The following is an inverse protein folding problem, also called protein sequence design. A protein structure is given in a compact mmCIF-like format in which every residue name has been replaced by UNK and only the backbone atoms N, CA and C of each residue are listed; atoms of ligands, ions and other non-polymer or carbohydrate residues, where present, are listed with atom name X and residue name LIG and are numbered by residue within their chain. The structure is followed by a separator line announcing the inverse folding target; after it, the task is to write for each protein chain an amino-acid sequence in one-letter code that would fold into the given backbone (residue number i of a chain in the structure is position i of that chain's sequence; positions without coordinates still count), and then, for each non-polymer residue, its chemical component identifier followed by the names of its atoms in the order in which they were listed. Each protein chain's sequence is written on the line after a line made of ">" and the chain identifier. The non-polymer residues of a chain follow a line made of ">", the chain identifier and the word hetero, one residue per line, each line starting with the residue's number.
data_IF_437014667442
#
_entry.id   IF_437014667442
#
_cell.length_a   1.000
_cell.length_b   1.000
_cell.length_c   1.000
_cell.angle_alpha   90.00
_cell.angle_beta   90.00
_cell.angle_gamma   90.00
#
_symmetry.space_group_name_H-M   'P 1'
#
loop_
_entity.id
_entity.type
_entity.pdbx_description
1 polymer ?
#
# COMPACT_ATOMS: atom_id res chain seq x y z
N UNK A 1 11.87 -5.59 9.23
CA UNK A 1 11.92 -7.68 9.52
C UNK A 1 11.86 -7.63 10.90
N UNK A 2 10.85 -8.39 11.50
CA UNK A 2 10.73 -8.57 12.85
C UNK A 2 11.76 -9.65 13.52
N UNK A 3 12.68 -8.97 14.36
CA UNK A 3 14.34 -9.42 14.91
C UNK A 3 13.66 -10.38 15.55
N UNK A 4 13.99 -11.52 16.04
CA UNK A 4 13.72 -12.76 17.01
C UNK A 4 14.63 -12.80 17.70
N UNK A 5 16.22 -12.16 17.30
CA UNK A 5 17.18 -11.57 18.03
C UNK A 5 17.03 -10.67 18.98
N UNK A 6 16.20 -9.65 18.74
CA UNK A 6 15.28 -8.48 20.13
C UNK A 6 15.08 -8.75 20.93
N UNK A 7 13.39 -9.49 20.43
CA UNK A 7 12.55 -10.37 20.93
C UNK A 7 13.62 -11.35 22.07
N UNK A 8 14.78 -11.86 21.83
CA UNK A 8 15.06 -13.02 22.83
C UNK A 8 16.29 -11.88 23.87
N UNK A 9 16.73 -11.05 23.10
CA UNK A 9 17.27 -9.91 23.95
C UNK A 9 16.59 -9.37 25.31
N UNK A 10 15.50 -9.00 24.71
CA UNK A 10 14.39 -7.91 25.91
C UNK A 10 13.85 -9.30 26.96
N UNK A 11 13.60 -10.23 26.06
CA UNK A 11 12.93 -11.54 27.41
C UNK A 11 14.17 -11.79 28.43
N UNK A 12 15.34 -12.16 27.74
CA UNK A 12 16.26 -12.35 28.42
C UNK A 12 16.83 -11.17 29.87
N UNK A 13 16.73 -9.48 29.08
CA UNK A 13 16.93 -8.71 30.07
C UNK A 13 16.21 -8.59 31.21
N UNK A 14 14.44 -9.14 30.98
CA UNK A 14 13.62 -9.56 31.95
C UNK A 14 13.52 -10.47 32.80
N UNK A 15 14.90 -11.83 32.11
CA UNK A 15 14.77 -12.86 33.45
C UNK A 15 13.23 -13.78 33.00
N UNK A 16 13.26 -13.70 32.06
CA UNK A 16 12.07 -14.31 31.56
C UNK A 16 12.76 -15.33 30.76
N UNK A 17 11.76 -16.93 30.81
CA UNK A 17 12.33 -17.64 30.12
C UNK A 17 11.40 -18.15 28.38
N UNK A 18 11.18 -18.70 27.49
CA UNK A 18 10.66 -18.77 26.48
C UNK A 18 8.78 -19.49 26.92
N UNK A 19 8.90 -20.46 27.86
CA UNK A 19 8.13 -20.70 27.88
C UNK A 19 6.96 -19.52 28.92
N UNK A 20 7.83 -19.20 29.35
CA UNK A 20 6.72 -17.79 30.17
C UNK A 20 6.23 -17.10 29.82
N UNK A 21 7.40 -15.96 28.50
CA UNK A 21 7.15 -14.96 27.22
C UNK A 21 6.26 -15.65 26.84
N UNK A 22 6.22 -16.86 26.68
CA UNK A 22 4.79 -17.56 25.15
C UNK A 22 3.55 -17.15 25.99
N UNK A 23 3.40 -18.16 27.07
CA UNK A 23 2.26 -18.09 27.64
C UNK A 23 1.42 -16.76 28.27
N UNK A 24 2.38 -15.61 28.92
CA UNK A 24 1.77 -14.50 28.94
C UNK A 24 1.63 -13.76 27.16
N UNK A 25 1.94 -13.64 26.32
CA UNK A 25 1.93 -13.25 25.00
C UNK A 25 0.71 -14.07 24.63
N UNK A 26 0.21 -15.07 24.70
CA UNK A 26 -0.90 -16.16 24.37
C UNK A 26 -0.27 -16.60 23.03
N UNK A 27 1.20 -16.89 22.90
CA UNK A 27 1.46 -17.75 21.74
C UNK A 27 2.23 -18.76 21.99
N UNK A 28 2.54 -19.77 20.73
CA UNK A 28 2.89 -21.06 21.41
C UNK A 28 4.16 -20.95 21.32
N UNK A 29 4.81 -21.74 22.69
CA UNK A 29 6.36 -22.01 23.35
C UNK A 29 7.38 -22.54 21.81
N UNK A 30 6.84 -23.37 21.13
CA UNK A 30 7.57 -24.01 19.35
C UNK A 30 7.55 -22.89 18.87
N UNK A 31 6.51 -22.04 18.79
CA UNK A 31 6.60 -20.61 17.64
C UNK A 31 7.35 -19.32 18.52
N UNK A 32 7.16 -19.18 19.57
CA UNK A 32 8.32 -18.37 20.08
C UNK A 32 9.81 -18.50 19.86
N UNK A 33 10.35 -19.98 20.18
CA UNK A 33 11.74 -20.68 19.98
C UNK A 33 11.80 -20.53 18.01
N UNK A 34 10.81 -20.93 17.09
CA UNK A 34 11.01 -20.54 15.96
C UNK A 34 11.66 -19.28 15.25
N UNK A 35 11.10 -18.35 16.03
CA UNK A 35 10.94 -16.83 15.72
C UNK A 35 12.78 -16.48 16.32
N UNK A 36 12.34 -16.84 17.84
CA UNK A 36 14.22 -16.12 18.22
C UNK A 36 15.36 -16.98 17.42
N UNK A 37 15.20 -18.20 16.69
CA UNK A 37 16.50 -18.80 16.38
C UNK A 37 16.28 -18.45 14.46
N UNK A 38 15.23 -17.78 14.13
CA UNK A 38 15.28 -16.92 13.11
C UNK A 38 14.93 -18.11 11.92
N UNK A 39 14.20 -19.42 12.15
CA UNK A 39 13.65 -20.05 11.55
C UNK A 39 12.32 -19.60 11.64
N UNK A 40 11.48 -18.84 11.62
CA UNK A 40 10.23 -18.65 11.84
C UNK A 40 10.16 -17.31 11.41
N UNK A 41 9.67 -16.54 10.52
CA UNK A 41 9.67 -15.10 10.32
C UNK A 41 8.04 -15.44 11.04
N UNK A 42 7.47 -14.23 12.05
CA UNK A 42 6.12 -14.23 12.60
C UNK A 42 5.51 -13.16 11.14
N UNK A 43 4.76 -13.99 10.85
CA UNK A 43 3.66 -13.99 9.96
C UNK A 43 2.64 -13.31 10.00
N UNK A 44 2.77 -12.11 10.94
CA UNK A 44 1.60 -10.91 11.28
C UNK A 44 2.78 -9.91 12.68
N UNK A 45 2.17 -8.57 12.61
CA UNK A 45 2.35 -7.65 13.72
C UNK A 45 1.51 -8.01 14.92
N UNK A 46 0.59 -8.87 14.53
CA UNK A 46 -0.50 -9.27 15.39
C UNK A 46 -0.09 -10.19 16.85
N UNK A 47 0.93 -11.65 15.83
CA UNK A 47 1.85 -12.09 17.17
C UNK A 47 2.91 -11.03 17.94
N UNK A 48 3.10 -10.08 17.31
CA UNK A 48 4.62 -8.89 17.66
C UNK A 48 3.40 -8.09 18.94
N UNK A 49 2.67 -8.14 18.89
CA UNK A 49 2.17 -6.84 19.81
C UNK A 49 1.95 -7.36 21.63
N UNK A 50 1.04 -8.37 21.09
CA UNK A 50 1.07 -9.16 22.78
C UNK A 50 2.99 -9.23 22.85
N UNK A 51 3.94 -9.84 22.24
CA UNK A 51 4.88 -10.47 22.76
C UNK A 51 5.82 -8.74 23.15
N UNK A 52 5.03 -7.34 22.55
CA UNK A 52 6.04 -6.28 22.69
C UNK A 52 5.45 -5.62 24.01
N UNK A 53 3.79 -5.90 24.24
CA UNK A 53 3.41 -5.62 25.45
C UNK A 53 4.21 -5.99 26.79
N UNK A 54 4.03 -7.33 26.71
CA UNK A 54 4.54 -8.38 28.07
C UNK A 54 6.24 -7.50 28.26
N UNK A 55 6.73 -7.64 27.06
CA UNK A 55 8.15 -7.12 27.14
C UNK A 55 8.41 -5.72 27.81
N UNK A 56 7.45 -4.93 27.92
CA UNK A 56 7.19 -3.62 27.92
C UNK A 56 7.93 -2.60 26.87
N UNK A 57 8.19 -3.26 25.65
CA UNK A 57 8.77 -2.11 24.82
C UNK A 57 7.39 -1.99 23.21
N UNK A 58 8.05 -1.00 22.40
CA UNK A 58 7.27 -0.46 21.40
C UNK A 58 6.99 -1.63 20.31
N UNK A 59 6.23 -2.20 19.99
CA UNK A 59 6.01 -3.15 18.71
C UNK A 59 7.74 -2.99 17.50
N UNK A 60 7.95 -1.60 17.37
CA UNK A 60 8.50 -1.20 16.38
C UNK A 60 10.10 -1.36 16.78
N UNK A 61 10.74 -1.65 18.59
CA UNK A 61 11.77 -2.03 18.70
C UNK A 61 11.91 -3.09 18.63
N UNK A 62 11.04 -4.05 18.48
CA UNK A 62 10.99 -5.37 18.01
C UNK A 62 11.88 -5.78 16.46
N UNK A 63 10.91 -4.86 15.26
CA UNK A 63 11.30 -4.88 15.03
C UNK A 63 12.68 -4.56 14.07
N UNK A 64 13.68 -5.08 13.17
CA UNK A 64 14.93 -4.80 12.73
C UNK A 64 14.58 -4.17 12.21
N UNK A 65 14.74 -2.16 11.33
CA UNK A 65 15.05 -1.96 10.95
C UNK A 65 16.01 -2.59 9.68
N UNK A 66 15.88 -3.03 8.66
CA UNK A 66 16.25 -3.49 7.70
C UNK A 66 17.62 -2.66 7.56
N UNK A 67 18.69 -3.75 8.38
CA UNK A 67 20.13 -3.23 8.19
C UNK A 67 20.47 -2.18 7.09
N UNK A 68 20.72 -0.60 7.52
CA UNK A 68 21.38 0.49 6.46
C UNK A 68 22.02 0.14 5.22
N UNK A 69 23.10 -1.44 5.27
CA UNK A 69 23.56 -2.03 4.49
C UNK A 69 22.72 -2.88 3.28
N UNK A 70 21.90 -3.19 3.32
CA UNK A 70 20.83 -4.03 2.47
C UNK A 70 20.03 -2.47 1.75
N UNK A 71 19.80 -1.35 2.33
CA UNK A 71 18.85 -0.12 2.03
C UNK A 71 20.42 0.42 0.68
N UNK A 72 21.70 0.42 0.95
CA UNK A 72 22.43 0.48 -0.23
C UNK A 72 22.74 -0.06 -0.97
N UNK A 73 22.52 -1.94 -1.10
CA UNK A 73 22.43 -2.47 -1.90
C UNK A 73 21.19 -2.79 -2.98
N UNK A 74 20.15 -2.33 -2.63
CA UNK A 74 18.56 -2.46 -3.56
C UNK A 74 18.24 -0.84 -3.31
N UNK A 75 19.57 0.00 -4.02
CA UNK A 75 19.06 1.43 -4.09
C UNK A 75 17.75 1.68 -3.91
N UNK A 76 17.44 2.77 -3.40
CA UNK A 76 16.35 3.61 -3.26
C UNK A 76 16.31 4.14 -4.96
N UNK A 77 15.16 3.80 -5.43
CA UNK A 77 15.35 4.81 -6.78
C UNK A 77 15.17 5.77 -6.66
N UNK A 78 16.35 6.20 -7.88
CA UNK A 78 16.87 7.95 -7.24
C UNK A 78 15.79 8.89 -7.35
N UNK A 79 14.54 8.90 -8.18
CA UNK A 79 13.72 9.39 -8.11
C UNK A 79 12.78 9.75 -7.08
N UNK A 80 12.52 8.27 -6.41
CA UNK A 80 12.03 8.55 -4.99
C UNK A 80 12.75 9.31 -3.35
N UNK A 81 14.00 9.48 -3.96
CA UNK A 81 14.59 9.95 -2.51
C UNK A 81 14.52 11.74 -2.95
N UNK A 82 14.11 12.00 -4.29
CA UNK A 82 14.09 13.77 -4.19
C UNK A 82 12.30 14.03 -3.85
N UNK A 83 11.28 12.81 -3.76
CA UNK A 83 10.27 12.82 -3.46
C UNK A 83 10.53 13.06 -1.43
N UNK A 84 11.26 12.62 -1.55
CA UNK A 84 11.38 12.38 0.50
C UNK A 84 12.09 13.34 0.94
N UNK A 85 12.99 13.82 -0.30
CA UNK A 85 13.84 15.28 0.44
C UNK A 85 12.41 16.50 0.06
N UNK A 86 12.20 16.44 -0.77
CA UNK A 86 10.79 17.73 -1.08
C UNK A 86 9.81 17.44 0.28
N UNK A 87 9.33 16.42 0.53
CA UNK A 87 8.44 15.72 1.80
C UNK A 87 9.33 16.39 3.18
N UNK A 88 10.43 16.48 3.17
CA UNK A 88 11.05 16.76 4.79
C UNK A 88 11.49 18.33 4.44
N UNK A 89 10.96 18.98 3.36
CA UNK A 89 11.10 20.55 3.29
C UNK A 89 10.24 21.31 4.04
N UNK A 90 10.03 22.64 4.45
CA UNK A 90 9.22 23.13 5.39
C UNK A 90 8.29 23.54 3.92
N UNK A 91 7.20 23.15 4.05
CA UNK A 91 6.29 23.90 2.93
C UNK A 91 5.97 25.43 2.79
N UNK A 92 5.92 26.01 3.81
CA UNK A 92 6.00 27.28 4.00
C UNK A 92 7.23 28.37 3.85
N UNK A 93 8.42 27.60 3.81
CA UNK A 93 9.60 28.27 3.21
C UNK A 93 10.17 28.27 1.46
N UNK A 94 9.30 27.20 0.69
CA UNK A 94 9.36 27.34 -0.80
C UNK A 94 8.95 28.81 -1.44
N UNK A 95 10.61 29.69 -1.77
CA UNK A 95 10.12 30.74 -2.82
C UNK A 95 10.07 30.09 -4.15
N UNK A 96 8.78 30.33 -5.24
CA UNK A 96 9.31 30.66 -6.36
C UNK A 96 8.32 31.43 -6.81
N UNK A 97 8.47 31.61 -8.69
CA UNK A 97 7.17 32.34 -9.20
C UNK A 97 5.89 31.83 -8.62
N UNK A 98 5.12 32.28 -9.21
CA UNK A 98 3.53 31.85 -9.31
C UNK A 98 3.14 30.95 -10.15
N UNK A 99 2.90 29.34 -10.05
CA UNK A 99 2.39 28.75 -10.87
C UNK A 99 1.27 29.01 -11.77
N UNK A 100 1.34 28.66 -13.10
CA UNK A 100 -0.20 28.74 -13.83
C UNK A 100 -0.48 27.50 -12.99
N UNK A 101 -1.95 27.43 -12.75
CA UNK A 101 -2.67 26.33 -12.41
C UNK A 101 -3.20 25.43 -13.48
N UNK A 102 -3.79 25.64 -14.49
CA UNK A 102 -3.55 24.83 -15.74
C UNK A 102 -2.20 24.02 -15.87
N UNK A 103 -0.86 24.45 -16.20
CA UNK A 103 0.39 23.86 -16.15
C UNK A 103 0.44 23.19 -15.24
N UNK A 104 -0.03 23.36 -13.80
CA UNK A 104 0.33 22.60 -12.87
C UNK A 104 -0.76 21.09 -13.05
N UNK A 105 -2.14 21.07 -13.23
CA UNK A 105 -3.02 20.36 -13.28
C UNK A 105 -2.21 19.04 -14.18
N UNK A 106 -1.76 19.61 -15.50
CA UNK A 106 -1.27 18.81 -16.93
C UNK A 106 -0.24 18.07 -16.10
N UNK A 107 0.45 18.64 -15.44
CA UNK A 107 1.88 18.18 -14.90
C UNK A 107 1.49 17.05 -13.82
N UNK A 108 0.18 17.12 -12.57
CA UNK A 108 0.11 15.99 -12.28
C UNK A 108 -0.37 15.17 -12.57
N UNK A 109 -0.82 15.42 -14.07
CA UNK A 109 -1.87 14.18 -14.88
C UNK A 109 -0.80 13.13 -15.81
N UNK A 110 0.23 14.31 -15.91
CA UNK A 110 1.66 13.58 -16.34
C UNK A 110 2.34 12.54 -15.17
N UNK A 111 2.70 13.29 -13.94
CA UNK A 111 2.53 12.17 -12.93
C UNK A 111 1.99 11.12 -12.66
N UNK A 112 0.56 11.45 -12.52
CA UNK A 112 -0.46 10.18 -12.43
C UNK A 112 -0.87 9.14 -13.17
N UNK A 113 -0.12 9.42 -14.72
CA UNK A 113 0.08 8.38 -15.63
C UNK A 113 1.40 7.96 -15.56
N UNK A 114 2.45 8.29 -14.93
CA UNK A 114 3.65 7.93 -14.78
C UNK A 114 3.28 6.44 -13.35
N UNK A 115 2.64 7.23 -12.72
CA UNK A 115 2.43 6.08 -11.08
C UNK A 115 1.68 5.02 -11.75
N UNK A 116 0.48 5.07 -12.98
CA UNK A 116 -0.02 4.10 -13.07
C UNK A 116 0.58 3.14 -13.80
N UNK A 117 1.59 3.53 -14.69
CA UNK A 117 3.18 2.99 -15.18
C UNK A 117 3.56 1.64 -14.27
N UNK A 118 3.63 2.22 -12.80
CA UNK A 118 4.98 2.24 -11.92
C UNK A 118 6.11 2.34 -12.51
N UNK A 119 6.40 3.42 -13.42
CA UNK A 119 7.38 4.29 -13.64
C UNK A 119 8.09 5.52 -12.89
N UNK A 120 8.33 5.00 -11.49
CA UNK A 120 8.49 5.50 -10.44
C UNK A 120 10.34 6.31 -10.56
N UNK A 121 11.20 5.82 -11.16
CA UNK A 121 12.24 6.58 -11.25
C UNK A 121 12.02 7.76 -12.00
N UNK A 122 10.74 8.22 -12.89
CA UNK A 122 10.69 9.02 -14.03
C UNK A 122 10.15 9.82 -13.35
N UNK A 123 9.06 9.16 -12.21
CA UNK A 123 8.12 9.88 -11.39
C UNK A 123 8.71 10.72 -10.67
N UNK A 124 9.37 10.23 -9.92
CA UNK A 124 9.87 10.88 -8.84
C UNK A 124 10.59 12.44 -9.02
N UNK A 125 11.46 12.88 -10.05
CA UNK A 125 12.12 14.03 -10.20
C UNK A 125 11.26 14.51 -10.88
N UNK A 126 9.64 14.60 -11.21
CA UNK A 126 8.84 15.36 -11.67
C UNK A 126 7.69 15.87 -10.81
N UNK A 127 7.39 14.20 -9.31
CA UNK A 127 6.75 14.16 -8.03
C UNK A 127 7.23 15.51 -7.17
N UNK A 128 8.58 15.57 -7.15
CA UNK A 128 9.38 16.33 -6.18
C UNK A 128 9.07 17.99 -6.67
N UNK A 129 9.32 18.35 -8.07
CA UNK A 129 8.83 19.80 -8.26
C UNK A 129 7.33 20.16 -8.24
N UNK A 130 6.42 19.32 -8.68
CA UNK A 130 5.35 19.25 -8.30
C UNK A 130 4.61 19.39 -6.94
N UNK A 131 5.23 19.06 -5.84
CA UNK A 131 5.26 19.45 -4.67
C UNK A 131 5.33 20.78 -4.26
N UNK A 132 6.75 21.22 -4.58
CA UNK A 132 6.87 22.72 -4.38
C UNK A 132 5.83 23.81 -4.88
N UNK A 133 5.86 23.23 -6.37
CA UNK A 133 5.04 24.32 -7.00
C UNK A 133 3.51 24.19 -6.41
N UNK A 134 2.91 23.34 -5.90
CA UNK A 134 1.70 23.12 -5.53
C UNK A 134 1.20 23.84 -4.03
N UNK A 135 2.46 23.48 -3.53
CA UNK A 135 2.90 24.50 -2.33
C UNK A 135 3.07 26.11 -2.39
N UNK A 136 3.51 26.15 -3.41
CA UNK A 136 3.89 27.67 -4.02
C UNK A 136 2.18 27.98 -4.14
N UNK A 137 1.41 27.64 -4.99
CA UNK A 137 0.59 27.88 -5.54
C UNK A 137 -0.71 28.06 -4.81
N UNK A 138 -0.69 27.24 -3.74
CA UNK A 138 -1.57 27.61 -2.21
C UNK A 138 -1.35 28.90 -1.76
N UNK A 139 0.16 28.84 -1.73
CA UNK A 139 0.53 30.54 -1.00
C UNK A 139 -0.02 31.96 -1.50
N UNK A 140 0.24 31.99 -3.12
CA UNK A 140 -0.35 32.51 -4.15
C UNK A 140 -1.91 32.97 -4.05
N UNK A 141 -2.50 31.94 -3.91
CA UNK A 141 -3.98 31.84 -4.06
C UNK A 141 -4.39 31.94 -3.16
N UNK A 142 -4.19 31.99 -1.32
CA UNK A 142 -4.67 32.79 -0.66
C UNK A 142 -5.64 33.73 -0.45
N UNK A 143 -6.82 33.31 -0.41
CA UNK A 143 -8.42 34.07 -0.03
C UNK A 143 -8.58 35.07 -1.70
N UNK A 144 -8.29 33.91 -2.72
CA UNK A 144 -8.49 34.17 -3.56
C UNK A 144 -9.47 33.54 -4.64
N UNK A 145 -10.80 33.75 -5.27
CA UNK A 145 -11.20 32.75 -5.68
C UNK A 145 -10.53 30.92 -6.33
N UNK A 146 -9.39 31.06 -6.70
CA UNK A 146 -8.60 29.92 -7.32
C UNK A 146 -7.99 29.18 -5.87
N UNK A 147 -7.99 29.30 -4.73
CA UNK A 147 -7.80 29.16 -3.66
C UNK A 147 -8.09 27.46 -3.54
N UNK A 148 -9.22 27.20 -3.94
CA UNK A 148 -9.98 26.04 -3.87
C UNK A 148 -9.13 24.82 -4.64
N UNK A 149 -9.08 25.80 -5.76
CA UNK A 149 -8.25 24.73 -7.23
C UNK A 149 -7.21 24.51 -6.78
N UNK A 150 -6.06 25.57 -6.08
CA UNK A 150 -4.49 25.25 -5.46
C UNK A 150 -4.76 24.38 -4.72
N UNK A 151 -5.23 23.94 -3.32
CA UNK A 151 -6.02 23.01 -2.87
C UNK A 151 -6.22 21.90 -2.88
N UNK A 152 -6.97 21.57 -4.37
CA UNK A 152 -7.29 20.72 -3.98
C UNK A 152 -6.24 19.95 -5.41
N UNK A 153 -4.96 20.77 -6.26
CA UNK A 153 -4.07 20.00 -7.00
C UNK A 153 -2.89 19.75 -5.90
N UNK A 154 -2.84 20.44 -5.13
CA UNK A 154 -2.14 19.98 -3.47
C UNK A 154 -2.48 19.14 -3.47
N UNK A 155 -3.21 18.32 -2.70
CA UNK A 155 -4.29 17.64 -1.99
C UNK A 155 -3.66 16.36 -3.69
N UNK A 156 -4.25 16.14 -4.71
CA UNK A 156 -3.79 15.24 -5.77
C UNK A 156 -2.43 14.83 -5.51
N UNK A 157 -1.52 15.89 -5.36
CA UNK A 157 -0.05 15.81 -5.70
C UNK A 157 0.69 14.74 -4.58
N UNK A 158 0.45 15.48 -3.54
CA UNK A 158 0.41 14.81 -1.99
C UNK A 158 -0.39 13.08 -2.53
N UNK A 159 -1.43 12.73 -2.32
CA UNK A 159 -1.90 11.74 -2.91
C UNK A 159 -1.15 10.42 -3.60
N UNK A 160 -0.37 11.14 -4.70
CA UNK A 160 0.75 10.77 -5.95
C UNK A 160 1.71 10.50 -5.37
N UNK A 161 2.23 11.19 -4.38
CA UNK A 161 3.43 10.98 -3.60
C UNK A 161 3.27 9.72 -2.13
N UNK A 162 1.92 9.46 -1.76
CA UNK A 162 1.67 8.72 -0.72
C UNK A 162 1.79 7.09 -1.62
N UNK A 163 1.10 6.97 -2.59
CA UNK A 163 1.42 5.55 -3.26
C UNK A 163 2.47 5.63 -4.14
N UNK A 164 2.98 6.72 -4.19
CA UNK A 164 4.29 6.20 -5.25
C UNK A 164 5.42 5.70 -3.89
N UNK A 165 5.64 6.60 -2.40
CA UNK A 165 6.35 6.26 -1.62
C UNK A 165 6.06 4.75 -1.03
N UNK A 166 5.00 4.40 -1.35
CA UNK A 166 4.67 3.24 -0.11
C UNK A 166 5.22 2.03 -1.37
N UNK A 167 4.35 2.12 -2.83
CA UNK A 167 4.97 1.52 -3.95
C UNK A 167 6.03 1.06 -3.95
N UNK A 168 7.03 1.99 -3.78
CA UNK A 168 8.45 1.92 -3.34
C UNK A 168 9.24 1.82 -2.59
N UNK A 169 8.51 0.98 -1.65
CA UNK A 169 8.96 0.57 -0.04
C UNK A 169 9.50 1.30 0.71
N UNK A 170 9.37 2.72 0.55
CA UNK A 170 10.10 3.84 1.41
C UNK A 170 8.73 3.41 2.68
N UNK A 171 9.90 4.58 3.85
CA UNK A 171 9.10 3.76 5.31
C UNK A 171 7.58 4.72 5.53
N UNK A 172 7.13 3.73 6.75
CA UNK A 172 5.92 4.63 7.17
C UNK A 172 5.77 6.22 7.72
N UNK A 173 7.01 6.43 8.35
CA UNK A 173 7.29 7.99 8.68
C UNK A 173 6.84 9.18 7.38
N UNK A 174 7.48 8.62 6.36
CA UNK A 174 7.52 10.04 5.21
C UNK A 174 6.52 9.42 4.35
N UNK A 175 5.73 8.18 4.43
CA UNK A 175 4.42 8.03 3.98
C UNK A 175 3.33 8.67 4.43
N UNK A 176 3.37 8.23 6.13
CA UNK A 176 2.47 9.35 6.69
C UNK A 176 2.44 10.81 6.87
N UNK A 177 3.31 11.66 6.89
CA UNK A 177 3.76 12.57 6.57
C UNK A 177 2.67 13.72 4.71
N UNK A 178 2.55 12.75 4.18
CA UNK A 178 2.38 12.91 2.70
C UNK A 178 1.03 12.91 2.85
N UNK A 179 0.41 11.67 3.29
CA UNK A 179 -1.19 11.20 3.60
C UNK A 179 -1.71 12.28 4.25
N UNK A 180 -1.16 12.84 5.88
CA UNK A 180 -1.74 14.26 6.82
C UNK A 180 -1.67 14.99 5.77
N UNK A 181 -0.52 15.42 5.25
CA UNK A 181 -0.62 17.19 4.39
C UNK A 181 -1.86 16.54 2.65
N UNK A 182 -1.97 15.84 2.39
CA UNK A 182 -3.26 15.07 1.43
C UNK A 182 -4.48 15.31 2.22
N UNK A 183 -4.30 15.19 3.05
CA UNK A 183 -5.86 14.94 4.39
C UNK A 183 -6.16 16.24 4.19
N UNK A 184 -4.98 17.34 4.76
CA UNK A 184 -5.15 18.16 5.09
C UNK A 184 -5.43 19.35 4.06
N UNK A 185 -5.16 19.33 2.81
CA UNK A 185 -5.16 20.22 1.76
C UNK A 185 -7.02 20.03 0.99
N UNK A 186 -7.00 18.42 1.38
CA UNK A 186 -8.42 18.12 0.75
C UNK A 186 -9.58 18.48 1.43
N UNK A 187 -9.17 18.81 2.85
CA UNK A 187 -10.55 19.37 3.87
C UNK A 187 -10.33 21.34 3.73
N UNK A 188 -9.22 21.94 3.05
CA UNK A 188 -9.38 22.84 2.48
C UNK A 188 -10.37 23.42 1.38
N UNK A 189 -10.75 22.55 0.36
CA UNK A 189 -11.22 22.01 -1.09
C UNK A 189 -13.18 22.37 -0.75
N UNK A 190 -13.59 21.62 0.77
CA UNK A 190 -14.62 21.72 0.87
C UNK A 190 -15.65 20.50 -0.09
N UNK A 191 -15.06 20.50 -0.64
CA UNK A 191 -15.59 19.23 -2.14
C UNK A 191 -15.12 17.82 -1.61
N UNK A 192 -16.42 17.38 -1.00
CA UNK A 192 -16.54 15.85 -0.50
C UNK A 192 -15.90 14.94 -1.27
N UNK A 193 -15.40 14.41 -2.38
CA UNK A 193 -15.11 13.75 -2.92
C UNK A 193 -13.41 13.95 -3.10
N UNK A 194 -12.81 14.89 -3.19
CA UNK A 194 -11.37 15.63 -2.76
C UNK A 194 -11.27 15.31 -1.61
N UNK A 195 -12.09 15.41 -0.42
CA UNK A 195 -11.92 15.03 0.73
C UNK A 195 -12.04 13.28 1.33
N UNK A 196 -12.42 13.31 0.78
CA UNK A 196 -12.87 11.29 0.81
C UNK A 196 -11.54 10.32 0.00
N UNK A 197 -10.87 11.01 -1.20
CA UNK A 197 -10.22 11.28 -1.92
C UNK A 197 -8.41 11.06 -0.61
N UNK A 198 -8.36 12.33 -0.27
CA UNK A 198 -7.78 12.49 0.94
C UNK A 198 -7.57 11.25 2.50
N UNK A 199 -8.90 11.07 2.90
CA UNK A 199 -9.20 10.25 3.84
C UNK A 199 -8.64 9.07 3.14
N UNK A 200 -9.09 8.84 1.96
CA UNK A 200 -8.69 7.27 1.40
C UNK A 200 -7.16 7.21 1.44
N UNK A 201 -6.29 7.76 1.16
CA UNK A 201 -4.91 8.38 1.48
C UNK A 201 -4.44 7.80 2.75
N UNK A 202 -5.33 8.44 3.82
CA UNK A 202 -4.61 8.33 4.95
C UNK A 202 -4.91 7.14 5.88
N UNK A 203 -6.26 6.44 5.39
CA UNK A 203 -6.80 5.16 5.86
C UNK A 203 -6.04 3.77 4.70
N UNK A 204 -5.26 4.00 4.26
CA UNK A 204 -4.33 3.18 3.11
C UNK A 204 -3.01 3.06 3.94
N UNK A 205 -2.36 4.57 4.81
CA UNK A 205 -0.69 4.27 5.72
C UNK A 205 -1.45 3.73 6.83
N UNK A 206 -2.27 3.65 7.57
CA UNK A 206 -2.81 3.22 8.88
C UNK A 206 -3.28 1.91 8.88
N UNK A 207 -3.89 1.71 7.37
CA UNK A 207 -4.02 -0.17 7.39
C UNK A 207 -2.79 -0.59 7.23
N UNK A 208 -1.48 0.08 6.79
CA UNK A 208 -0.72 -0.53 6.06
C UNK A 208 0.69 -0.93 7.66
N UNK A 209 0.58 0.11 8.79
CA UNK A 209 0.70 0.53 9.80
C UNK A 209 0.46 -0.37 10.78
N UNK A 210 -0.73 -0.93 10.76
CA UNK A 210 -1.43 -2.29 11.58
C UNK A 210 -2.29 -1.21 12.38
N UNK A 211 -3.25 -0.25 11.79
CA UNK A 211 -3.93 0.54 12.96
C UNK A 211 -5.31 -0.07 12.12
N UNK A 212 -6.17 -0.95 11.98
CA UNK A 212 -6.91 -1.05 11.13
C UNK A 212 -8.52 -0.83 11.45
N UNK A 213 -8.52 -0.17 12.93
CA UNK A 213 -9.89 0.25 13.29
C UNK A 213 -9.76 1.79 12.98
N UNK A 214 -8.60 2.39 13.36
CA UNK A 214 -8.38 3.68 12.80
C UNK A 214 -8.32 3.68 10.98
N UNK A 215 -8.22 2.73 10.50
CA UNK A 215 -8.34 3.15 8.76
C UNK A 215 -9.72 2.88 8.50
N UNK A 216 -10.64 1.49 9.27
CA UNK A 216 -11.64 1.58 9.25
C UNK A 216 -12.55 2.74 9.27
N UNK A 217 -12.73 3.39 10.43
CA UNK A 217 -13.09 4.60 11.33
C UNK A 217 -13.01 5.66 9.95
N UNK A 218 -12.09 5.75 9.54
CA UNK A 218 -11.37 7.09 8.68
C UNK A 218 -12.23 6.49 7.09
N UNK A 219 -12.12 5.03 6.70
CA UNK A 219 -13.06 5.06 5.34
C UNK A 219 -14.97 5.05 5.89
N UNK A 220 -15.22 4.71 6.53
CA UNK A 220 -16.85 5.18 6.95
C UNK A 220 -16.92 5.92 7.16
N UNK A 221 -16.62 6.85 7.52
CA UNK A 221 -16.84 8.74 7.68
C UNK A 221 -16.81 9.27 6.11
N UNK A 222 -15.65 8.81 5.59
CA UNK A 222 -15.39 9.65 4.11
C UNK A 222 -16.49 8.89 3.17
N UNK A 223 -16.98 7.51 3.41
CA UNK A 223 -18.34 6.79 3.02
C UNK A 223 -19.20 7.46 3.08
N UNK A 224 -19.91 8.48 4.43
CA UNK A 224 -21.19 8.46 4.92
C UNK A 224 -20.74 9.90 4.44
N UNK A 225 -19.54 10.70 4.17
CA UNK A 225 -19.68 11.83 3.30
C UNK A 225 -19.79 11.85 1.98
N UNK A 226 -19.13 10.69 0.93
CA UNK A 226 -19.36 10.95 -0.15
C UNK A 226 -21.07 10.60 -0.40
N UNK A 227 -22.06 9.69 0.31
CA UNK A 227 -23.17 8.62 -0.31
C UNK A 227 -23.93 10.16 -0.94
N UNK A 228 -24.23 11.29 -0.01
CA UNK A 228 -24.90 12.07 -0.60
C UNK A 228 -25.18 12.38 -2.30
N UNK A 229 -23.86 12.28 -2.76
CA UNK A 229 -23.30 12.97 -4.09
C UNK A 229 -23.58 11.23 -4.53
N UNK A 230 -23.45 10.30 -3.98
CA UNK A 230 -23.15 8.95 -4.55
C UNK A 230 -24.65 9.16 -6.13
N UNK A 231 -26.29 9.27 -4.78
CA UNK A 231 -26.92 8.76 -5.07
C UNK A 231 -27.33 9.55 -6.21
N UNK A 232 -27.23 11.04 -6.52
CA UNK A 232 -27.62 11.99 -7.04
C UNK A 232 -27.49 10.97 -8.85
N UNK A 233 -28.13 11.50 -9.73
CA UNK A 233 -28.77 11.08 -11.46
C UNK A 233 -27.19 11.39 -11.76
N UNK A 234 -26.24 10.48 -12.39
CA UNK A 234 -25.31 10.68 -12.73
C UNK A 234 -25.27 11.29 -14.06
N UNK A 235 -25.12 12.59 -14.14
CA UNK A 235 -25.20 13.22 -15.09
C UNK A 235 -23.55 13.23 -16.04
N UNK A 236 -24.07 12.20 -17.03
CA UNK A 236 -21.88 11.66 -17.83
C UNK A 236 -21.82 13.37 -17.63
N UNK A 237 -20.51 13.05 -16.89
CA UNK A 237 -19.47 14.17 -17.39
C UNK A 237 -18.69 14.00 -18.57
N UNK A 238 -18.52 14.75 -20.33
CA UNK A 238 -18.61 14.52 -21.32
C UNK A 238 -16.84 13.84 -21.32
N UNK A 239 -15.91 13.94 -20.00
CA UNK A 239 -14.96 13.11 -19.95
C UNK A 239 -14.80 13.10 -18.28
N UNK A 240 -14.65 12.04 -16.94
CA UNK A 240 -14.75 11.90 -16.03
C UNK A 240 -12.88 12.24 -15.78
N UNK A 241 -12.86 13.45 -15.54
CA UNK A 241 -11.15 13.69 -15.08
C UNK A 241 -10.58 12.87 -14.12
N UNK A 242 -9.79 12.73 -14.20
CA UNK A 242 -8.77 10.89 -13.45
C UNK A 242 -8.85 11.85 -12.08
N UNK A 243 -8.91 13.21 -11.66
CA UNK A 243 -8.83 13.69 -10.19
C UNK A 243 -10.09 13.83 -9.69
N UNK A 244 -11.22 13.53 -10.52
CA UNK A 244 -12.62 13.01 -9.74
C UNK A 244 -13.60 12.41 -10.06
N UNK A 245 -13.12 11.70 -9.49
CA UNK A 245 -13.70 10.18 -9.65
C UNK A 245 -15.08 10.30 -9.84
N UNK A 246 -16.46 9.55 -10.60
CA UNK A 246 -17.64 9.63 -10.16
C UNK A 246 -18.06 9.32 -8.65
N UNK A 247 -18.69 10.04 -8.23
CA UNK A 247 -19.15 9.60 -6.34
C UNK A 247 -19.04 8.14 -6.12
N UNK A 248 -20.19 7.65 -7.14
CA UNK A 248 -20.54 6.51 -6.88
C UNK A 248 -18.96 4.97 -6.59
N UNK A 249 -18.57 5.21 -7.93
CA UNK A 249 -16.91 4.53 -8.15
C UNK A 249 -15.85 5.08 -6.90
N UNK A 250 -16.04 5.94 -6.60
CA UNK A 250 -15.13 6.97 -4.99
C UNK A 250 -16.07 5.61 -3.82
N UNK A 251 -17.68 5.69 -3.90
CA UNK A 251 -17.71 4.93 -2.68
C UNK A 251 -17.45 3.12 -3.12
N UNK A 252 -17.52 2.99 -4.20
CA UNK A 252 -17.39 1.36 -4.35
C UNK A 252 -15.76 1.28 -3.93
N UNK A 253 -14.76 1.91 -4.21
CA UNK A 253 -12.96 1.80 -3.85
C UNK A 253 -13.03 1.98 -2.21
N UNK A 254 -14.04 2.66 -1.77
CA UNK A 254 -13.96 2.90 -0.31
C UNK A 254 -14.50 1.79 0.33
N UNK A 255 -15.41 0.84 -0.10
CA UNK A 255 -15.65 -0.62 0.39
C UNK A 255 -14.56 -1.50 0.27
N UNK A 256 -13.92 -1.13 -1.04
CA UNK A 256 -12.71 -2.68 -1.01
C UNK A 256 -11.83 -1.65 -0.20
N UNK A 257 -11.44 -0.55 0.35
CA UNK A 257 -10.37 -0.32 1.08
C UNK A 257 -10.68 -0.63 2.18
N UNK A 258 -11.98 -0.82 2.94
CA UNK A 258 -12.58 -1.15 3.92
C UNK A 258 -12.67 -2.95 4.24
N UNK A 259 -13.06 -3.37 3.54
CA UNK A 259 -13.09 -5.12 3.28
C UNK A 259 -10.97 -5.58 3.31
N UNK A 260 -10.34 -4.38 2.71
CA UNK A 260 -8.60 -4.76 3.28
C UNK A 260 -8.19 -4.42 4.34
N UNK A 261 -9.10 -3.09 5.15
CA UNK A 261 -8.84 -3.21 6.52
C UNK A 261 -9.36 -4.15 7.58
N UNK A 262 -10.39 -4.70 6.93
CA UNK A 262 -11.50 -5.76 7.86
C UNK A 262 -10.71 -6.93 7.78
N UNK A 263 -10.14 -7.21 6.71
CA UNK A 263 -9.35 -8.48 6.07
C UNK A 263 -7.89 -8.87 7.03
N UNK A 264 -7.41 -7.79 7.20
CA UNK A 264 -6.01 -7.48 8.01
C UNK A 264 -6.57 -7.45 9.55
N UNK A 265 -7.26 -6.86 10.07
CA UNK A 265 -8.23 -7.25 11.36
C UNK A 265 -8.79 -8.28 11.61
N UNK A 266 -8.58 -9.31 10.59
CA UNK A 266 -9.28 -10.92 10.64
C UNK A 266 -10.63 -10.82 10.77
N UNK A 267 -11.26 -9.73 10.61
CA UNK A 267 -13.08 -9.53 10.72
C UNK A 267 -13.17 -10.34 9.46
N UNK A 268 -14.02 -11.40 9.18
CA UNK A 268 -13.90 -12.05 8.33
C UNK A 268 -15.61 -11.26 7.97
N UNK A 269 -16.85 -11.30 8.84
CA UNK A 269 -17.91 -11.15 8.17
C UNK A 269 -17.49 -9.26 8.22
N UNK A 270 -17.25 -8.67 8.55
CA UNK A 270 -16.74 -7.51 7.88
C UNK A 270 -15.97 -7.52 6.40
N UNK A 271 -15.21 -8.45 6.04
CA UNK A 271 -14.76 -8.59 4.49
C UNK A 271 -16.28 -9.16 3.95
N UNK A 272 -16.41 -9.80 4.21
CA UNK A 272 -18.02 -10.24 3.44
C UNK A 272 -19.08 -8.85 3.46
N UNK A 273 -19.24 -8.76 4.37
CA UNK A 273 -20.05 -7.38 4.10
C UNK A 273 -19.45 -6.17 3.44
N UNK A 274 -18.36 -5.61 3.19
CA UNK A 274 -17.85 -4.24 2.40
C UNK A 274 -17.92 -5.34 0.88
N UNK A 275 -17.16 -6.85 0.80
CA UNK A 275 -17.57 -6.62 -0.78
C UNK A 275 -18.81 -6.77 -1.00
N UNK A 276 -19.64 -7.08 -0.44
CA UNK A 276 -20.97 -7.42 -1.08
C UNK A 276 -21.75 -5.79 -1.25
N UNK A 277 -21.23 -4.81 -0.33
CA UNK A 277 -21.70 -3.47 -0.51
C UNK A 277 -20.70 -3.11 -2.39
N UNK A 278 -19.36 -3.35 -2.03
CA UNK A 278 -18.83 -3.11 -3.38
C UNK A 278 -18.84 -3.78 -4.68
N UNK A 279 -19.72 -5.25 -4.34
CA UNK A 279 -20.32 -5.79 -5.66
C UNK A 279 -21.66 -5.18 -5.87
N UNK A 280 -22.35 -4.61 -4.74
CA UNK A 280 -23.46 -3.82 -5.24
C UNK A 280 -23.51 -2.47 -6.35
N UNK A 281 -22.41 -1.66 -6.04
CA UNK A 281 -22.11 -0.45 -6.49
C UNK A 281 -21.66 -1.15 -7.89
N UNK A 282 -20.65 -1.97 -8.49
CA UNK A 282 -20.24 -2.39 -9.12
C UNK A 282 -20.99 -2.88 -10.42
N UNK A 283 -21.93 -3.45 -9.74
CA UNK A 283 -23.47 -3.77 -10.65
C UNK A 283 -24.18 -2.14 -11.26
N UNK A 284 -23.87 -0.94 -11.03
CA UNK A 284 -24.55 0.07 -11.30
C UNK A 284 -23.54 0.85 -11.86
N UNK A 285 -22.39 1.01 -11.84
CA UNK A 285 -21.03 1.82 -12.12
C UNK A 285 -20.64 1.28 -14.08
N UNK A 286 -20.46 1.95 -14.54
CA UNK A 286 -19.93 1.54 -16.02
C UNK A 286 -18.55 0.97 -15.63
N UNK A 287 -18.05 -0.13 -16.39
CA UNK A 287 -16.56 -0.31 -16.31
C UNK A 287 -15.29 1.00 -16.90
N UNK A 288 -15.66 1.88 -16.02
CA UNK A 288 -14.40 2.92 -16.42
C UNK A 288 -13.07 2.94 -16.19
N UNK A 289 -12.61 1.50 -16.02
CA UNK A 289 -11.23 1.29 -15.77
C UNK A 289 -11.04 2.41 -14.68
N UNK A 290 -11.04 3.18 -14.25
CA UNK A 290 -10.15 4.48 -13.57
C UNK A 290 -10.34 4.09 -12.56
N UNK A 291 -10.93 3.67 -11.60
CA UNK A 291 -11.27 3.63 -10.01
C UNK A 291 -11.53 2.15 -9.66
N UNK A 292 -12.36 1.95 -9.88
CA UNK A 292 -13.38 0.63 -9.41
C UNK A 292 -14.15 0.36 -10.40
N UNK A 293 -14.49 -1.29 -10.65
CA UNK A 293 -15.10 -2.22 -11.03
C UNK A 293 -15.01 -3.29 -10.76
N UNK A 294 -16.32 -4.53 -11.62
CA UNK A 294 -15.98 -6.02 -10.93
C UNK A 294 -14.91 -6.54 -11.16
N UNK A 295 -13.71 -6.46 -12.01
CA UNK A 295 -12.24 -6.68 -11.48
C UNK A 295 -11.02 -6.43 -10.44
N UNK A 296 -11.90 -5.22 -9.75
CA UNK A 296 -11.24 -4.49 -8.82
C UNK A 296 -11.74 -5.00 -7.32
N UNK A 297 -12.97 -5.71 -7.30
CA UNK A 297 -14.12 -6.15 -6.28
C UNK A 297 -13.61 -7.57 -6.33
N UNK A 298 -13.21 -8.33 -7.58
CA UNK A 298 -12.66 -9.78 -7.13
C UNK A 298 -11.12 -9.99 -7.56
N UNK A 299 -10.39 -8.86 -7.30
CA UNK A 299 -9.06 -8.76 -6.73
C UNK A 299 -8.45 -8.75 -5.58
N UNK A 300 -9.56 -7.89 -4.60
CA UNK A 300 -9.63 -7.60 -3.48
C UNK A 300 -10.10 -8.78 -2.95
N UNK A 301 -11.08 -10.02 -3.43
CA UNK A 301 -11.47 -11.01 -2.55
C UNK A 301 -10.38 -12.17 -2.50
N UNK A 302 -9.16 -12.15 -3.65
CA UNK A 302 -8.27 -12.79 -3.25
C UNK A 302 -7.32 -12.47 -2.47
N UNK A 303 -6.76 -10.98 -2.54
CA UNK A 303 -6.04 -9.69 -1.42
C UNK A 303 -6.86 -10.20 0.20
N UNK A 304 -7.95 -10.63 0.52
CA UNK A 304 -8.86 -11.18 2.05
C UNK A 304 -8.83 -12.61 1.92
N UNK A 305 -9.01 -13.32 1.20
CA UNK A 305 -8.55 -14.53 1.25
C UNK A 305 -6.93 -14.88 1.85
N UNK A 306 -6.21 -14.39 0.81
CA UNK A 306 -4.49 -14.36 1.39
C UNK A 306 -4.21 -14.06 3.07
N UNK A 307 -4.83 -12.77 3.19
CA UNK A 307 -4.74 -12.11 4.45
C UNK A 307 -5.60 -13.06 5.71
N UNK A 308 -6.81 -13.41 5.52
CA UNK A 308 -7.39 -14.16 6.01
C UNK A 308 -7.04 -15.88 6.04
N UNK A 309 -5.78 -16.36 5.45
CA UNK A 309 -4.93 -17.27 5.63
C UNK A 309 -5.72 -18.60 4.96
N UNK A 310 -6.56 -18.37 3.95
CA UNK A 310 -6.94 -19.46 3.22
C UNK A 310 -6.32 -18.76 1.39
N UNK A 311 -4.88 -19.85 1.90
CA UNK A 311 -4.17 -19.92 0.63
C UNK A 311 -5.06 -20.52 -0.66
N UNK A 312 -5.79 -21.71 -0.63
CA UNK A 312 -6.66 -22.00 -1.53
C UNK A 312 -7.52 -21.50 -1.84
N UNK A 313 -8.46 -20.73 -1.13
CA UNK A 313 -9.56 -19.89 -2.14
C UNK A 313 -8.97 -18.96 -2.57
N UNK A 314 -7.80 -18.10 -2.36
CA UNK A 314 -6.85 -16.98 -2.88
C UNK A 314 -6.71 -17.53 -4.25
N UNK A 315 -5.44 -18.88 -4.13
CA UNK A 315 -5.62 -19.41 -5.14
C UNK A 315 -6.53 -19.43 -6.58
N UNK A 316 -7.59 -20.60 -5.74
CA UNK A 316 -8.93 -20.68 -6.87
C UNK A 316 -9.62 -19.09 -7.60
N UNK A 317 -9.03 -17.98 -6.80
CA UNK A 317 -10.44 -17.04 -7.44
C UNK A 317 -9.20 -16.26 -8.51
N UNK A 318 -8.19 -16.42 -7.49
CA UNK A 318 -7.07 -15.38 -8.49
C UNK A 318 -6.77 -16.06 -9.93
N UNK A 319 -6.43 -17.15 -10.24
CA UNK A 319 -6.53 -18.33 -11.15
C UNK A 319 -7.48 -17.81 -12.59
N UNK A 320 -8.93 -17.53 -12.24
CA UNK A 320 -9.97 -16.98 -12.71
C UNK A 320 -9.96 -15.68 -13.14
N UNK A 321 -9.20 -14.80 -12.48
CA UNK A 321 -8.91 -13.88 -13.51
C UNK A 321 -8.59 -13.23 -14.34
N UNK A 322 -8.64 -12.71 -15.21
CA UNK A 322 -8.20 -11.97 -16.13
C UNK A 322 -7.58 -10.42 -16.04
N UNK A 323 -5.97 -10.60 -15.62
CA UNK A 323 -5.47 -9.40 -15.15
C UNK A 323 -5.26 -8.80 -16.31
N UNK A 324 -5.99 -8.25 -17.15
CA UNK A 324 -5.92 -7.61 -18.47
C UNK A 324 -7.17 -6.66 -17.94
N UNK A 325 -8.06 -6.90 -17.35
CA UNK A 325 -8.85 -6.21 -16.82
C UNK A 325 -9.24 -5.11 -15.82
N UNK A 326 -7.61 -5.34 -15.39
CA UNK A 326 -7.61 -4.46 -14.09
C UNK A 326 -6.76 -3.21 -14.94
N UNK A 327 -6.12 -2.99 -16.06
CA UNK A 327 -5.32 -2.28 -16.79
C UNK A 327 -6.65 -0.86 -17.00
N UNK A 328 -5.62 0.39 -16.84
CA UNK A 328 -4.61 0.97 -17.21
C UNK A 328 -3.66 0.69 -16.03
N UNK A 329 -4.15 0.40 -14.64
CA UNK A 329 -3.17 0.44 -13.68
C UNK A 329 -2.39 -0.92 -13.32
N UNK A 330 -0.74 -0.50 -13.78
CA UNK A 330 -0.02 -1.52 -14.09
C UNK A 330 0.37 -2.22 -12.59
N UNK A 331 0.35 -1.77 -11.84
CA UNK A 331 0.26 -1.85 -10.03
C UNK A 331 -1.04 -3.13 -9.93
N UNK A 332 -2.25 -2.60 -10.12
CA UNK A 332 -3.21 -3.61 -9.43
C UNK A 332 -3.19 -5.27 -10.27
N UNK A 333 -2.96 -5.47 -11.39
CA UNK A 333 -2.62 -6.79 -11.74
C UNK A 333 -1.36 -7.41 -11.12
N UNK A 334 -0.37 -6.56 -11.48
CA UNK A 334 1.04 -7.35 -10.63
C UNK A 334 0.81 -7.23 -9.17
N UNK A 335 -0.24 -6.55 -8.63
CA UNK A 335 -0.20 -6.52 -6.76
C UNK A 335 -1.21 -8.48 -7.15
N UNK A 336 -2.31 -8.43 -8.12
CA UNK A 336 -3.12 -9.59 -7.99
C UNK A 336 -2.08 -10.69 -8.21
N UNK A 337 -1.14 -10.67 -9.58
CA UNK A 337 -0.08 -12.08 -9.22
C UNK A 337 0.62 -12.14 -8.06
N UNK A 338 1.08 -11.39 -7.08
CA UNK A 338 1.85 -11.57 -6.05
C UNK A 338 1.11 -12.09 -4.91
N UNK A 339 -0.13 -11.69 -4.95
CA UNK A 339 -1.08 -12.48 -3.56
C UNK A 339 -1.36 -13.86 -4.54
N UNK A 340 -1.31 -13.96 -5.42
CA UNK A 340 -1.75 -15.13 -5.87
C UNK A 340 -0.62 -16.26 -5.55
N UNK A 341 0.46 -15.40 -5.94
CA UNK A 341 2.20 -15.77 -5.75
C UNK A 341 2.00 -16.42 -4.23
N UNK A 342 2.23 -15.59 -3.07
CA UNK A 342 1.64 -15.40 -1.54
C UNK A 342 0.64 -17.27 -1.39
N UNK A 343 -0.35 -17.50 -2.41
CA UNK A 343 -0.80 -18.44 -2.06
C UNK A 343 -0.77 -19.30 -1.78
N UNK A 344 0.38 -19.37 -3.26
CA UNK A 344 1.23 -20.65 -4.27
C UNK A 344 2.27 -21.29 -3.03
N UNK A 345 2.86 -19.91 -2.27
CA UNK A 345 3.71 -20.14 -1.32
C UNK A 345 3.78 -21.32 -0.18
N UNK A 346 2.54 -20.36 -0.10
CA UNK A 346 1.69 -20.72 1.42
C UNK A 346 0.77 -22.52 1.08
N UNK A 347 0.98 -22.83 -0.18
CA UNK A 347 0.57 -24.23 -0.61
C UNK A 347 2.09 -24.88 -1.15
N UNK A 348 3.28 -24.21 -0.58
CA UNK A 348 4.64 -25.31 -0.81
C UNK A 348 4.69 -25.37 -2.31
N UNK A 349 4.06 -24.27 -3.38
CA UNK A 349 4.67 -24.25 -4.79
C UNK A 349 5.26 -23.51 -5.47
N UNK A 350 6.40 -23.98 -4.85
CA UNK A 350 7.23 -22.65 -5.36
C UNK A 350 7.68 -22.03 -6.54
N UNK A 351 7.40 -23.32 -7.13
CA UNK A 351 7.57 -23.22 -9.16
C UNK A 351 6.50 -22.59 -10.19
N UNK A 352 5.13 -22.29 -8.97
CA UNK A 352 4.25 -22.22 -9.20
C UNK A 352 4.35 -20.03 -8.92
N UNK A 353 4.39 -20.45 -7.80
CA UNK A 353 4.40 -18.98 -7.19
C UNK A 353 5.65 -17.92 -7.54
N UNK A 354 6.69 -18.51 -8.21
CA UNK A 354 7.88 -18.01 -9.14
C UNK A 354 7.62 -17.78 -10.34
N UNK A 355 6.71 -18.36 -10.82
CA UNK A 355 5.84 -18.09 -11.80
C UNK A 355 4.99 -16.67 -11.82
N UNK A 356 4.20 -16.68 -10.98
CA UNK A 356 3.63 -15.27 -10.70
C UNK A 356 3.81 -13.92 -10.21
N UNK A 357 5.39 -14.54 -9.40
CA UNK A 357 6.36 -13.09 -9.52
C UNK A 357 6.72 -12.75 -10.64
N UNK A 358 7.04 -13.63 -11.45
CA UNK A 358 8.18 -13.23 -12.71
C UNK A 358 6.57 -12.78 -13.68
N UNK A 359 5.72 -12.54 -13.85
CA UNK A 359 4.60 -12.19 -15.03
C UNK A 359 4.40 -10.60 -13.72
N UNK A 360 3.98 -10.70 -12.11
CA UNK A 360 4.45 -9.45 -11.84
C UNK A 360 5.66 -8.44 -12.08
N UNK A 361 6.22 -9.11 -12.20
CA UNK A 361 7.76 -8.06 -12.64
C UNK A 361 7.90 -7.94 -14.10
N UNK A 362 7.21 -8.60 -14.70
CA UNK A 362 7.22 -7.84 -16.35
C UNK A 362 5.95 -6.90 -16.44
N UNK A 363 4.74 -6.87 -15.76
CA UNK A 363 4.00 -6.33 -15.63
C UNK A 363 4.56 -4.54 -15.12
N UNK A 364 4.82 -4.53 -13.86
CA UNK A 364 5.49 -3.39 -12.73
C UNK A 364 6.82 -3.92 -12.57
N UNK A 365 7.59 -3.71 -12.98
CA UNK A 365 9.40 -4.27 -12.71
C UNK A 365 10.26 -3.77 -11.32
N UNK A 366 9.85 -1.72 -11.38
CA UNK A 366 10.33 -1.08 -10.15
C UNK A 366 9.49 -1.09 -9.30
N UNK A 367 8.29 -1.95 -9.36
CA UNK A 367 7.27 -2.22 -7.95
C UNK A 367 7.80 -3.51 -7.61
N UNK A 368 7.93 -4.43 -8.08
CA UNK A 368 8.34 -5.81 -8.03
C UNK A 368 9.00 -5.96 -7.56
N UNK A 369 9.88 -5.47 -7.51
CA UNK A 369 11.56 -5.80 -7.26
C UNK A 369 11.61 -4.84 -6.16
N UNK A 370 11.08 -3.80 -5.49
CA UNK A 370 11.53 -3.07 -4.19
C UNK A 370 9.89 -3.55 -3.31
N UNK A 371 8.96 -4.69 -3.62
CA UNK A 371 8.00 -4.75 -3.03
C UNK A 371 8.48 -5.82 -1.79
N UNK A 372 8.16 -5.58 -0.63
CA UNK A 372 8.99 -6.94 0.32
C UNK A 372 8.28 -8.04 0.58
N UNK A 373 7.18 -8.22 0.37
CA UNK A 373 6.53 -9.29 -0.08
C UNK A 373 7.15 -10.50 -0.87
N UNK A 374 7.54 -9.73 -1.94
CA UNK A 374 8.33 -10.62 -3.05
C UNK A 374 9.48 -10.96 -2.84
N UNK A 375 10.53 -9.72 -2.14
CA UNK A 375 11.58 -10.38 -1.28
C UNK A 375 11.77 -11.22 -0.50
N UNK A 376 10.50 -11.23 0.65
CA UNK A 376 10.54 -12.55 1.48
C UNK A 376 10.22 -13.29 1.35
N UNK A 377 9.43 -13.57 -0.42
CA UNK A 377 8.79 -15.14 -0.89
C UNK A 377 9.95 -15.56 -1.28
N UNK A 378 10.96 -15.02 -2.48
CA UNK A 378 12.06 -15.14 -2.99
C UNK A 378 12.98 -15.32 -2.37
N UNK A 379 13.28 -14.70 -1.06
CA UNK A 379 14.59 -15.33 -0.10
C UNK A 379 14.00 -16.80 0.66
N UNK A 380 13.15 -16.93 1.12
CA UNK A 380 12.24 -17.97 1.63
C UNK A 380 12.66 -19.38 0.63
N UNK A 381 12.45 -19.19 -0.83
CA UNK A 381 12.15 -20.13 -1.99
C UNK A 381 13.77 -20.37 -1.83
N UNK A 382 14.68 -19.84 -2.12
CA UNK A 382 16.57 -19.72 -1.88
C UNK A 382 16.45 -20.96 -0.69
N UNK A 383 16.36 -19.93 0.41
CA UNK A 383 16.56 -20.53 1.75
C UNK A 383 16.17 -22.62 1.55
N UNK A 384 14.68 -22.61 1.04
CA UNK A 384 14.05 -24.32 1.23
C UNK A 384 14.90 -25.11 -0.14
N UNK A 385 15.71 -24.50 -1.33
CA UNK A 385 16.50 -24.56 -2.57
C UNK A 385 17.94 -24.92 -2.65
N UNK A 386 18.21 -24.27 -1.33
CA UNK A 386 19.48 -24.61 -1.20
C UNK A 386 20.09 -26.13 -0.55
N UNK A 387 19.29 -27.09 -0.85
CA UNK A 387 18.84 -28.17 -0.64
C UNK A 387 18.63 -29.10 -1.47
N UNK A 388 17.86 -28.41 -2.80
CA UNK A 388 17.67 -29.38 -4.05
C UNK A 388 17.53 -28.74 -4.93
N UNK A 389 17.79 -28.95 -6.10
CA UNK A 389 18.01 -28.66 -7.19
C UNK A 389 17.60 -27.53 -8.26
N UNK A 390 17.74 -25.98 -8.12
CA UNK A 390 18.02 -24.95 -8.66
C UNK A 390 16.89 -24.59 -9.86
N UNK A 391 15.46 -24.29 -9.61
CA UNK A 391 14.38 -23.70 -10.12
C UNK A 391 15.07 -22.51 -11.16
N UNK A 392 15.07 -22.86 -12.65
CA UNK A 392 15.83 -22.22 -13.62
C UNK A 392 15.23 -20.55 -13.38
N UNK A 393 15.81 -19.48 -13.35
CA UNK A 393 15.37 -17.96 -12.88
C UNK A 393 15.14 -17.72 -11.69
N UNK A 394 15.06 -18.62 -10.70
CA UNK A 394 14.81 -17.92 -9.58
C UNK A 394 16.48 -17.25 -8.72
N UNK A 395 17.28 -17.65 -9.31
CA UNK A 395 18.87 -17.33 -8.69
C UNK A 395 18.61 -15.86 -9.80
N UNK A 396 18.44 -15.51 -10.63
CA UNK A 396 18.40 -14.60 -11.28
C UNK A 396 17.13 -13.45 -10.78
N UNK A 397 16.31 -13.51 -10.59
CA UNK A 397 15.66 -13.07 -9.55
C UNK A 397 15.89 -12.49 -8.58
N UNK A 398 16.35 -13.56 -7.24
CA UNK A 398 17.00 -13.03 -6.38
C UNK A 398 17.74 -12.14 -6.53
N UNK A 399 18.97 -12.41 -7.90
CA UNK A 399 19.79 -11.32 -8.02
C UNK A 399 19.25 -10.26 -7.80
N UNK A 400 18.76 -10.10 -8.51
CA UNK A 400 17.80 -8.37 -9.18
C UNK A 400 16.83 -7.83 -8.33
N UNK A 401 16.59 -8.63 -7.13
CA UNK A 401 15.72 -7.93 -5.67
C UNK A 401 16.54 -7.97 -4.88
N UNK A 402 17.94 -7.87 -4.76
CA UNK A 402 18.75 -7.98 -4.21
C UNK A 402 18.26 -9.07 -2.45
N UNK A 403 17.99 -10.27 -3.27
CA UNK A 403 17.88 -11.45 -2.45
C UNK A 403 18.48 -12.41 -2.03
N UNK A 404 19.96 -12.62 -2.72
CA UNK A 404 21.13 -13.09 -2.28
C UNK A 404 21.90 -12.72 -1.17
N UNK A 405 21.64 -13.14 -0.14
CA UNK A 405 22.30 -12.36 1.38
C UNK A 405 22.21 -13.07 2.31
#
# INVERSE_FOLDING_TARGET
>A
MISGRRIRLYRQRLGMTQEVLAGLADVSPSWLSQVERGVRAPDSLRCLIPVAEVLGVDPMDLIEAPRTRVREQTGTLDGVREVVSALRRDPWRVVGAEPDLQRLARQIGEAEALRRQCRYSELGPLLARLIADAETAVRAHQSTEREVAAFTWLSHTYQTAVYTLFRAGEGHSITWIAAERCAAAARRTGDPVVQALGARSRAYVLSHAGWETEAMDTIMAAIDDVAPASTAPVVEPASDPWWSPAPSALMGALFLDAAKAAARGNDRPGVSRMLREAETVAARVPEDGMLFGPANVAAYGVFAAIELGDATEAVRRGTGIDARALLPFKDRPAMLHIDVARGYAAKGSDEAALHRILEAERMAPEMTRQHAIVRELVSAMVRRRESRSATPGLRDLAARIGALG
#
